data_IF_125698684452
#
_entry.id   IF_125698684452
#
_cell.length_a   1.000
_cell.length_b   1.000
_cell.length_c   1.000
_cell.angle_alpha   90.00
_cell.angle_beta   90.00
_cell.angle_gamma   90.00
#
_symmetry.space_group_name_H-M   'P 1'
#
loop_
_entity.id
_entity.type
_entity.pdbx_description
1 polymer ?
#
# COMPACT_ATOMS: atom_id res chain seq x y z
N UNK A 1 -23.42 7.21 33.44
CA UNK A 1 -22.06 8.18 32.86
C UNK A 1 -21.11 7.41 32.52
N UNK A 2 -20.87 6.96 31.50
CA UNK A 2 -19.46 6.78 30.60
C UNK A 2 -18.75 7.70 30.65
N UNK A 3 -17.97 8.00 30.36
CA UNK A 3 -16.05 7.88 29.78
C UNK A 3 -14.70 7.15 30.53
N UNK A 4 -15.18 5.76 30.11
CA UNK A 4 -13.24 5.50 29.80
C UNK A 4 -12.53 5.93 29.10
N UNK A 5 -11.41 7.34 29.73
CA UNK A 5 -10.60 7.60 28.86
C UNK A 5 -9.79 6.82 28.52
N UNK A 6 -9.03 6.44 27.42
CA UNK A 6 -7.91 5.60 27.36
C UNK A 6 -7.08 6.68 25.96
N UNK A 7 -6.35 7.48 26.79
CA UNK A 7 -5.46 8.40 26.29
C UNK A 7 -4.30 7.67 26.88
N UNK A 8 -3.39 6.69 26.27
CA UNK A 8 -2.04 6.79 26.29
C UNK A 8 -1.45 5.49 25.99
N UNK A 9 -1.45 5.32 24.38
CA UNK A 9 -0.54 4.49 23.79
C UNK A 9 1.18 5.39 24.09
N UNK A 10 1.95 4.72 24.15
CA UNK A 10 2.71 5.71 24.50
C UNK A 10 3.69 5.92 22.91
N UNK A 11 5.02 6.09 23.01
CA UNK A 11 5.55 6.65 21.89
C UNK A 11 6.01 5.57 21.31
N UNK A 12 5.86 4.51 21.40
CA UNK A 12 5.99 3.00 20.73
C UNK A 12 5.51 2.28 19.62
N UNK A 13 5.51 2.26 18.32
CA UNK A 13 4.99 2.03 17.69
C UNK A 13 4.02 2.65 16.36
N UNK A 14 4.81 3.70 15.81
CA UNK A 14 3.83 4.54 14.52
C UNK A 14 4.34 3.62 13.89
N UNK A 15 5.48 2.95 13.88
CA UNK A 15 5.77 1.60 12.85
C UNK A 15 5.30 0.59 12.77
N UNK A 16 4.19 0.14 13.31
CA UNK A 16 3.02 -0.75 13.72
C UNK A 16 1.67 -0.23 13.86
N UNK A 17 1.21 1.00 13.11
CA UNK A 17 0.39 1.47 12.17
C UNK A 17 -1.05 -0.16 11.94
N UNK A 18 -1.75 -0.43 12.46
CA UNK A 18 -2.34 -1.56 11.88
C UNK A 18 -3.13 -1.59 10.00
N UNK A 19 -2.70 -0.37 9.56
CA UNK A 19 -2.72 -0.02 8.13
C UNK A 19 -1.65 -0.55 7.30
N UNK A 20 -0.62 -0.23 7.82
CA UNK A 20 0.60 -0.95 7.62
C UNK A 20 0.65 -2.18 6.98
N UNK A 21 0.01 -3.14 8.21
CA UNK A 21 0.37 -4.08 8.33
C UNK A 21 -0.64 -4.96 7.46
N UNK A 22 -1.97 -4.23 7.45
CA UNK A 22 -3.08 -4.77 6.36
C UNK A 22 -2.86 -4.75 5.16
N UNK A 23 -2.05 -3.48 4.26
CA UNK A 23 -1.76 -3.17 3.08
C UNK A 23 -0.14 -4.25 3.23
N UNK A 24 0.37 -4.40 4.07
CA UNK A 24 1.55 -5.72 3.45
C UNK A 24 0.91 -7.08 3.36
N UNK A 25 -0.11 -7.53 4.07
CA UNK A 25 -0.97 -8.26 4.10
C UNK A 25 -1.65 -8.48 2.37
N UNK A 26 -2.60 -7.45 2.33
CA UNK A 26 -3.12 -7.30 1.26
C UNK A 26 -2.13 -7.55 -0.10
N UNK A 27 -1.30 -7.33 -0.11
CA UNK A 27 0.07 -6.60 -1.18
C UNK A 27 0.38 -8.04 -1.47
N UNK A 28 0.68 -9.11 -0.08
CA UNK A 28 1.33 -10.53 -0.07
C UNK A 28 -0.01 -11.25 -0.48
N UNK A 29 -1.11 -11.30 -0.22
CA UNK A 29 -2.24 -12.08 -0.98
C UNK A 29 -2.66 -12.03 -2.28
N UNK A 30 -2.18 -10.77 -2.69
CA UNK A 30 -2.34 -10.22 -4.35
C UNK A 30 -1.62 -10.63 -5.05
N UNK A 31 -0.23 -10.45 -4.76
CA UNK A 31 1.09 -10.44 -5.69
C UNK A 31 2.00 -11.10 -4.73
N UNK A 32 1.74 -11.98 -4.43
CA UNK A 32 3.00 -13.09 -3.66
C UNK A 32 4.24 -13.02 -4.67
N UNK A 33 4.05 -12.79 -5.86
CA UNK A 33 5.82 -13.03 -6.53
C UNK A 33 6.26 -11.82 -6.42
N UNK A 34 5.75 -10.78 -6.19
CA UNK A 34 6.43 -9.44 -6.24
C UNK A 34 6.67 -9.27 -4.17
N UNK A 35 5.80 -9.45 -4.03
CA UNK A 35 5.65 -9.47 -2.19
C UNK A 35 6.51 -10.44 -1.70
N UNK A 36 8.08 -10.90 -1.80
CA UNK A 36 8.77 -11.94 -1.84
C UNK A 36 8.90 -11.18 -0.42
N UNK A 37 10.32 -11.52 0.21
CA UNK A 37 11.09 -11.35 1.44
C UNK A 37 11.71 -9.86 0.98
N UNK A 38 12.03 -9.34 -0.62
CA UNK A 38 12.67 -8.35 -0.39
C UNK A 38 11.93 -7.28 -0.93
N UNK A 39 10.63 -7.44 -1.71
CA UNK A 39 9.43 -6.48 -1.71
C UNK A 39 8.83 -6.35 -0.68
N UNK A 40 8.66 -7.00 0.77
CA UNK A 40 8.52 -6.53 1.46
C UNK A 40 9.24 -5.88 2.56
N UNK A 41 10.51 -6.28 2.44
CA UNK A 41 11.41 -5.32 3.15
C UNK A 41 11.89 -3.62 2.72
N UNK A 42 11.58 -3.53 1.26
CA UNK A 42 11.62 -2.32 0.80
C UNK A 42 10.13 -1.54 1.34
N UNK A 43 9.55 -1.98 1.00
CA UNK A 43 7.95 -1.61 1.36
C UNK A 43 7.70 -1.39 2.28
N UNK A 44 8.06 -1.79 4.04
CA UNK A 44 8.21 -1.61 4.96
C UNK A 44 9.27 -0.18 5.30
N UNK A 45 10.13 -0.56 4.87
CA UNK A 45 11.34 1.04 4.70
C UNK A 45 10.90 2.23 4.20
N UNK A 46 9.90 2.29 2.99
CA UNK A 46 9.08 3.10 2.55
C UNK A 46 8.10 3.14 3.38
N UNK A 47 7.56 2.22 4.50
CA UNK A 47 6.36 2.55 5.30
C UNK A 47 6.78 2.84 6.53
N UNK A 48 8.14 2.88 7.12
CA UNK A 48 8.84 3.52 8.03
C UNK A 48 8.80 4.75 8.11
N UNK A 49 9.09 5.49 6.80
CA UNK A 49 9.54 6.89 6.56
C UNK A 49 8.23 7.38 7.34
N UNK A 50 9.21 8.49 8.20
CA UNK A 50 8.55 9.19 9.14
C UNK A 50 7.48 10.60 8.31
N UNK A 51 8.07 11.24 7.26
CA UNK A 51 7.28 12.06 6.11
C UNK A 51 7.47 11.64 4.76
N UNK A 52 6.65 12.69 3.90
CA UNK A 52 6.17 12.58 2.37
C UNK A 52 7.71 12.54 1.41
N UNK A 53 9.02 13.60 2.51
CA UNK A 53 10.35 13.68 1.28
C UNK A 53 11.37 12.81 1.58
N UNK A 54 11.14 11.63 3.08
CA UNK A 54 11.66 10.11 3.66
C UNK A 54 10.87 9.14 2.37
N UNK A 55 9.67 9.21 1.84
CA UNK A 55 8.76 8.22 1.07
C UNK A 55 9.92 8.70 -0.52
N UNK A 56 9.39 9.88 -0.50
CA UNK A 56 10.14 10.15 -2.50
C UNK A 56 11.21 9.63 -2.36
N UNK A 57 12.35 10.28 -1.32
CA UNK A 57 13.97 9.76 -1.34
C UNK A 57 14.36 8.34 -1.63
N UNK A 58 13.10 7.24 -0.61
CA UNK A 58 13.48 6.16 -0.80
C UNK A 58 12.77 5.56 -2.50
N UNK A 59 11.16 6.22 -2.82
CA UNK A 59 10.83 6.05 -4.31
C UNK A 59 11.94 6.54 -5.12
N UNK A 60 12.27 7.17 -5.23
CA UNK A 60 13.39 7.59 -5.73
C UNK A 60 14.78 6.60 -6.04
N UNK A 61 15.11 6.62 -4.58
CA UNK A 61 16.57 5.16 -4.42
C UNK A 61 16.47 4.49 -5.09
N UNK A 62 15.40 4.17 -5.38
CA UNK A 62 14.92 2.90 -5.85
C UNK A 62 14.14 2.62 -7.53
N UNK A 63 14.45 4.27 -8.17
CA UNK A 63 14.84 4.21 -9.55
C UNK A 63 13.60 4.12 -10.20
N UNK A 64 12.13 3.92 -9.98
CA UNK A 64 11.04 3.31 -9.75
C UNK A 64 10.33 4.32 -10.97
N UNK A 65 9.80 3.18 -12.09
CA UNK A 65 9.48 4.09 -13.40
C UNK A 65 8.09 3.64 -13.33
N UNK A 66 6.64 4.93 -12.96
CA UNK A 66 5.81 4.19 -12.98
C UNK A 66 5.09 4.07 -14.06
N UNK A 67 5.49 4.53 -15.55
CA UNK A 67 5.01 4.17 -16.49
C UNK A 67 5.33 2.67 -17.25
N UNK A 68 6.57 2.41 -16.76
CA UNK A 68 7.29 1.40 -17.02
C UNK A 68 6.38 0.12 -15.81
N UNK A 69 5.93 0.58 -14.84
CA UNK A 69 5.12 -0.47 -13.83
C UNK A 69 3.70 -0.57 -14.17
N UNK A 70 2.93 0.53 -14.65
CA UNK A 70 1.69 0.66 -15.32
C UNK A 70 1.38 -0.53 -16.79
N UNK A 71 2.86 -0.23 -17.26
CA UNK A 71 2.74 -1.38 -18.73
C UNK A 71 2.89 -2.65 -17.89
N UNK A 72 3.30 -3.04 -17.10
CA UNK A 72 3.68 -4.51 -17.38
C UNK A 72 2.36 -4.86 -16.34
N UNK A 73 1.77 -4.12 -15.22
CA UNK A 73 0.16 -4.42 -14.67
C UNK A 73 -0.51 -4.85 -15.85
N UNK A 74 -1.09 -3.98 -16.90
CA UNK A 74 -1.37 -4.03 -18.02
C UNK A 74 -1.15 -5.09 -18.92
N UNK A 75 -0.08 -5.63 -18.96
CA UNK A 75 0.25 -6.67 -20.07
C UNK A 75 -0.26 -7.96 -19.38
N UNK A 76 -0.11 -7.93 -17.95
CA UNK A 76 -0.09 -9.25 -17.20
C UNK A 76 -2.08 -9.05 -16.99
N UNK A 77 -2.22 -8.41 -17.08
CA UNK A 77 -4.26 -8.17 -17.25
C UNK A 77 -4.35 -8.37 -18.29
N UNK A 78 -3.68 -7.87 -19.95
CA UNK A 78 -4.23 -8.37 -21.25
C UNK A 78 -4.24 -9.94 -21.70
N UNK A 79 -2.91 -10.83 -20.68
CA UNK A 79 -3.04 -12.16 -20.31
C UNK A 79 -3.50 -12.75 -19.70
N UNK A 80 -3.67 -12.50 -18.57
CA UNK A 80 -3.62 -13.42 -17.31
C UNK A 80 -5.95 -12.93 -16.75
N UNK A 81 -6.05 -14.21 -16.26
CA UNK A 81 -7.39 -13.71 -15.42
C UNK A 81 -7.21 -12.61 -14.71
N UNK A 82 -8.73 -11.99 -14.25
CA UNK A 82 -8.19 -10.79 -13.55
C UNK A 82 -8.77 -10.81 -11.83
N UNK A 83 -8.70 -12.57 -12.05
CA UNK A 83 -8.71 -12.85 -10.39
C UNK A 83 -7.27 -13.21 -9.79
N UNK A 84 -7.07 -12.82 -8.00
CA UNK A 84 -6.14 -12.57 -7.17
C UNK A 84 -5.78 -14.26 -7.06
N UNK A 85 -5.02 -14.81 -6.46
CA UNK A 85 -3.42 -13.99 -6.95
C UNK A 85 -3.25 -13.87 -8.00
N UNK A 86 -2.00 -12.58 -8.60
CA UNK A 86 -1.50 -12.47 -9.33
C UNK A 86 0.01 -12.86 -9.77
N UNK A 87 0.42 -13.51 -10.82
CA UNK A 87 2.17 -14.65 -10.55
C UNK A 87 2.78 -13.57 -11.44
N UNK A 88 2.43 -11.82 -11.29
CA UNK A 88 3.30 -10.93 -11.77
C UNK A 88 4.34 -10.98 -11.01
N UNK A 89 5.63 -10.88 -11.67
CA UNK A 89 6.87 -10.75 -10.85
C UNK A 89 7.60 -12.05 -11.01
N UNK A 90 6.86 -13.39 -11.31
CA UNK A 90 7.54 -14.62 -11.69
C UNK A 90 9.14 -14.47 -12.60
N UNK A 91 8.81 -14.01 -13.92
CA UNK A 91 10.00 -13.93 -13.99
C UNK A 91 10.80 -13.03 -14.36
N UNK A 92 10.57 -11.55 -13.27
CA UNK A 92 11.07 -10.64 -13.14
C UNK A 92 12.76 -10.31 -12.31
N UNK A 93 13.71 -9.68 -13.08
CA UNK A 93 14.38 -9.42 -12.03
C UNK A 93 13.73 -8.61 -10.77
N UNK A 94 15.43 -9.10 -9.51
CA UNK A 94 15.02 -8.38 -8.04
C UNK A 94 14.53 -7.02 -8.28
N UNK A 95 15.34 -5.96 -8.81
CA UNK A 95 15.40 -4.96 -9.39
C UNK A 95 13.54 -4.28 -9.55
N UNK A 96 13.20 -4.80 -10.56
CA UNK A 96 11.65 -5.17 -11.25
C UNK A 96 10.52 -5.18 -10.35
N UNK A 97 11.20 -5.96 -9.59
CA UNK A 97 10.28 -6.93 -8.16
C UNK A 97 9.75 -5.82 -7.27
N UNK A 98 11.67 -4.81 -6.76
CA UNK A 98 11.31 -4.18 -5.80
C UNK A 98 10.36 -2.31 -5.97
N UNK A 99 10.48 -2.36 -7.26
CA UNK A 99 10.32 -1.40 -8.10
C UNK A 99 8.53 -1.08 -7.98
N UNK A 100 8.21 -2.91 -8.72
CA UNK A 100 6.68 -3.23 -8.21
C UNK A 100 5.44 -3.01 -7.02
N UNK A 101 6.93 -3.42 -6.17
CA UNK A 101 5.83 -3.49 -4.73
C UNK A 101 6.53 -2.29 -4.33
N UNK A 102 7.20 -1.47 -4.38
CA UNK A 102 6.54 0.71 -4.12
C UNK A 102 5.89 0.89 -4.74
N UNK A 103 5.50 1.11 -5.91
CA UNK A 103 4.64 1.32 -7.06
C UNK A 103 3.33 0.90 -6.36
N UNK A 104 3.07 0.09 -5.99
CA UNK A 104 1.70 -0.82 -5.68
C UNK A 104 1.66 -0.41 -4.02
N UNK A 105 2.85 -0.34 -3.40
CA UNK A 105 2.38 0.19 -2.11
C UNK A 105 1.50 1.74 -1.95
N UNK A 106 2.40 2.40 -2.68
CA UNK A 106 1.95 4.06 -2.94
C UNK A 106 0.39 3.97 -3.96
N UNK A 107 0.58 2.94 -4.72
CA UNK A 107 -1.31 3.03 -5.54
C UNK A 107 -2.23 2.63 -4.05
N UNK A 108 -1.93 1.61 -3.35
CA UNK A 108 -3.02 1.29 -2.64
C UNK A 108 -3.05 1.70 -1.19
N UNK A 109 -1.42 2.57 -0.74
CA UNK A 109 -1.75 3.26 0.13
C UNK A 109 -1.48 4.87 -0.03
N UNK A 110 -2.33 5.83 -0.81
CA UNK A 110 -2.03 7.14 -0.63
C UNK A 110 -2.24 7.68 0.61
N UNK A 111 -1.46 8.48 1.22
CA UNK A 111 -1.63 9.49 2.42
C UNK A 111 -2.50 10.11 2.22
N UNK A 112 -3.46 10.30 3.11
CA UNK A 112 -4.72 11.47 2.92
C UNK A 112 -4.08 11.85 4.81
N UNK A 113 -3.78 13.40 4.43
CA UNK A 113 -4.05 14.21 5.34
C UNK A 113 -5.44 14.10 6.25
N UNK A 114 -5.59 13.84 7.35
CA UNK A 114 -6.80 13.89 8.40
C UNK A 114 -6.11 14.33 9.69
N UNK A 115 -6.29 15.42 10.37
CA UNK A 115 -6.60 15.40 11.34
C UNK A 115 -7.36 14.67 12.25
N UNK A 116 -7.17 13.76 13.37
CA UNK A 116 -7.66 13.13 13.89
C UNK A 116 -9.50 13.58 14.46
N UNK A 117 -10.39 12.56 14.07
CA UNK A 117 -11.69 13.04 14.68
C UNK A 117 -12.84 14.15 13.72
N UNK A 118 -12.61 14.15 12.26
CA UNK A 118 -13.95 14.31 11.59
C UNK A 118 -14.56 13.49 11.30
N UNK A 119 -15.67 13.17 11.44
CA UNK A 119 -17.10 11.87 11.13
C UNK A 119 -17.54 12.32 9.69
N UNK A 120 -17.20 11.24 8.83
CA UNK A 120 -18.16 11.44 7.03
C UNK A 120 -19.06 11.76 7.03
N UNK A 121 -19.02 12.71 6.62
CA UNK A 121 -20.53 13.72 6.09
C UNK A 121 -21.43 12.66 5.85
N UNK A 122 -22.25 12.69 6.38
CA UNK A 122 -23.71 11.52 5.84
C UNK A 122 -24.15 11.64 4.21
N UNK A 123 -23.86 12.97 3.55
CA UNK A 123 -23.87 13.77 2.49
C UNK A 123 -23.09 12.64 1.23
N UNK A 124 -22.57 11.74 2.23
CA UNK A 124 -21.57 10.97 0.91
C UNK A 124 -22.30 9.49 0.70
N UNK A 125 -23.55 9.34 1.39
CA UNK A 125 -24.24 8.12 1.40
C UNK A 125 -25.09 8.45 0.45
N UNK A 126 -24.97 7.18 -0.55
CA UNK A 126 -26.30 7.16 -1.56
C UNK A 126 -26.76 6.38 -0.96
N UNK A 127 -28.52 6.42 -0.71
CA UNK A 127 -29.41 5.48 -0.83
C UNK A 127 -28.98 4.25 -1.70
N UNK A 128 -29.52 2.81 -1.27
CA UNK A 128 -28.81 1.49 -1.80
C UNK A 128 -29.76 1.86 -3.25
N UNK A 129 -29.14 1.43 -4.56
CA UNK A 129 -30.02 1.69 -5.73
C UNK A 129 -30.97 0.75 -5.96
N UNK A 130 -32.20 0.63 -5.69
CA UNK A 130 -33.41 -0.82 -6.03
C UNK A 130 -33.34 -0.48 -7.56
N UNK A 131 -33.45 -1.80 -8.10
CA UNK A 131 -34.13 -2.04 -9.40
C UNK A 131 -35.16 -1.82 -9.73
#
# INVERSE_FOLDING_TARGET
MNLLTVCCRGPEDVMSNRGNDLLLKLLQFRYPKIMTEEGVRVVRQWLGSSNPIEEASVYSGYEVDDDWCVSVLQSYQAEGDVLFPWSVGEDMAMEGRRQLALFLARKYMRNFETTHCTPLPASEFHSPWRL
#
